data_IF_796778692780
#
_entry.id   IF_796778692780
#
_cell.length_a   1.000
_cell.length_b   1.000
_cell.length_c   1.000
_cell.angle_alpha   90.00
_cell.angle_beta   90.00
_cell.angle_gamma   90.00
#
_symmetry.space_group_name_H-M   'P 1'
#
loop_
_entity.id
_entity.type
_entity.pdbx_description
1 polymer ?
#
# COMPACT_ATOMS: atom_id res chain seq x y z
N UNK A 1 -11.24 60.26 -14.83
CA UNK A 1 -12.82 60.76 -14.99
C UNK A 1 -13.15 60.02 -16.05
N UNK A 2 -13.96 58.67 -16.47
CA UNK A 2 -15.18 58.15 -17.11
C UNK A 2 -15.42 56.86 -16.88
N UNK A 3 -16.08 56.05 -15.95
CA UNK A 3 -17.08 55.55 -16.17
C UNK A 3 -17.43 54.07 -16.96
N UNK A 4 -16.91 53.15 -15.90
CA UNK A 4 -18.14 51.96 -15.81
C UNK A 4 -18.82 51.95 -16.88
N UNK A 5 -18.52 50.51 -17.61
CA UNK A 5 -19.70 48.90 -17.69
C UNK A 5 -19.14 47.88 -17.49
N UNK A 6 -19.69 47.70 -16.57
CA UNK A 6 -19.90 45.93 -16.28
C UNK A 6 -21.03 45.04 -17.65
N UNK A 7 -20.40 44.05 -18.33
CA UNK A 7 -21.42 43.81 -19.05
C UNK A 7 -20.88 41.98 -18.72
N UNK A 8 -21.72 41.57 -17.39
CA UNK A 8 -21.97 40.00 -17.74
C UNK A 8 -22.95 39.84 -18.08
N UNK A 9 -21.81 38.47 -18.98
CA UNK A 9 -23.09 37.86 -20.21
C UNK A 9 -22.90 36.24 -19.73
N UNK A 10 -24.07 35.58 -19.50
CA UNK A 10 -24.49 34.60 -19.20
C UNK A 10 -23.80 33.37 -18.84
N UNK A 11 -24.28 32.77 -17.60
CA UNK A 11 -23.62 31.77 -17.35
C UNK A 11 -24.82 30.36 -18.10
N UNK A 12 -24.84 29.66 -18.80
CA UNK A 12 -25.70 28.91 -19.51
C UNK A 12 -25.33 27.45 -19.14
N UNK A 13 -25.97 26.44 -17.96
CA UNK A 13 -25.89 25.73 -17.15
C UNK A 13 -25.70 24.51 -18.01
N UNK A 14 -24.65 23.78 -17.87
CA UNK A 14 -24.62 22.27 -17.94
C UNK A 14 -24.08 21.59 -16.88
N UNK A 15 -25.40 21.63 -15.62
CA UNK A 15 -25.38 20.69 -15.33
C UNK A 15 -25.79 19.09 -15.73
N UNK A 16 -24.64 18.25 -16.28
CA UNK A 16 -24.68 16.43 -16.23
C UNK A 16 -24.20 16.40 -15.08
N UNK A 17 -25.06 15.94 -14.40
CA UNK A 17 -25.08 15.54 -13.18
C UNK A 17 -23.86 13.60 -13.65
N UNK A 18 -22.78 13.84 -13.52
CA UNK A 18 -21.78 12.78 -13.22
C UNK A 18 -21.59 12.31 -11.65
N UNK A 19 -22.47 11.06 -12.19
CA UNK A 19 -22.78 10.23 -10.93
C UNK A 19 -21.35 10.30 -10.43
N UNK A 20 -20.51 10.72 -9.26
CA UNK A 20 -19.92 9.90 -8.29
C UNK A 20 -20.02 8.70 -8.25
N UNK A 21 -19.27 7.67 -9.61
CA UNK A 21 -19.34 5.95 -8.71
C UNK A 21 -18.09 6.78 -8.17
N UNK A 22 -17.91 6.12 -6.55
CA UNK A 22 -16.82 5.69 -5.80
C UNK A 22 -16.01 4.88 -6.61
N UNK A 23 -14.67 5.52 -6.80
CA UNK A 23 -13.77 4.92 -7.38
C UNK A 23 -12.96 4.51 -6.69
N UNK A 24 -13.59 2.48 -7.11
CA UNK A 24 -13.13 1.51 -5.87
C UNK A 24 -11.35 2.08 -6.31
N UNK A 25 -10.61 1.72 -5.03
CA UNK A 25 -9.05 1.96 -5.07
C UNK A 25 -8.84 1.12 -6.36
N UNK A 26 -8.01 1.39 -7.28
CA UNK A 26 -7.75 0.38 -8.41
C UNK A 26 -6.27 -0.65 -7.61
N UNK A 27 -6.61 -1.86 -7.65
CA UNK A 27 -6.04 -2.95 -6.88
C UNK A 27 -4.63 -3.29 -8.26
N UNK A 28 -3.41 -3.32 -7.13
CA UNK A 28 -1.88 -3.46 -7.83
C UNK A 28 -1.56 -5.22 -7.51
N UNK A 29 -0.59 -4.94 -8.22
CA UNK A 29 -0.14 -6.84 -7.95
C UNK A 29 1.50 -6.87 -7.83
N UNK A 30 2.24 -7.18 -6.21
CA UNK A 30 3.42 -7.25 -5.87
C UNK A 30 3.62 -8.75 -5.73
N UNK A 31 4.96 -8.38 -6.33
CA UNK A 31 5.44 -10.04 -5.83
C UNK A 31 6.88 -9.74 -5.35
N UNK A 32 7.12 -10.55 -4.52
CA UNK A 32 8.66 -9.92 -3.89
C UNK A 32 8.43 -11.25 -1.94
N UNK A 33 9.17 -10.68 -1.38
CA UNK A 33 9.73 -11.49 0.22
C UNK A 33 8.93 -10.91 0.91
N UNK A 34 8.16 -11.28 1.82
CA UNK A 34 7.97 -10.90 3.15
C UNK A 34 8.85 -10.68 4.22
N UNK A 35 9.36 -9.83 4.90
CA UNK A 35 10.14 -9.07 5.41
C UNK A 35 9.65 -8.18 7.08
N UNK A 36 10.46 -8.89 7.73
CA UNK A 36 10.26 -7.92 9.00
C UNK A 36 10.88 -6.47 8.94
N UNK A 37 9.77 -5.37 8.98
CA UNK A 37 10.44 -4.10 8.61
C UNK A 37 11.65 -3.72 9.50
N UNK A 38 11.67 -4.06 10.74
CA UNK A 38 12.48 -3.91 11.60
C UNK A 38 14.28 -4.07 11.19
N UNK A 39 13.99 -5.70 11.62
CA UNK A 39 15.03 -6.18 11.12
C UNK A 39 15.83 -6.56 9.81
N UNK A 40 14.72 -6.25 8.23
CA UNK A 40 15.47 -5.99 7.55
C UNK A 40 16.12 -4.42 7.25
N UNK A 41 15.56 -2.96 7.64
CA UNK A 41 15.83 -1.79 7.99
C UNK A 41 16.96 -1.55 8.78
N UNK A 42 16.64 -2.42 9.78
CA UNK A 42 18.18 -1.93 10.93
C UNK A 42 19.27 -3.20 11.00
N UNK A 43 18.41 -4.02 10.11
CA UNK A 43 19.85 -4.88 9.74
C UNK A 43 20.15 -5.87 9.06
N UNK A 44 19.44 -5.53 7.66
CA UNK A 44 19.48 -5.72 6.01
C UNK A 44 19.42 -7.37 6.43
N UNK A 45 18.55 -7.69 7.21
CA UNK A 45 18.24 -9.32 7.66
C UNK A 45 17.17 -9.68 6.46
N UNK A 46 17.64 -10.35 6.01
CA UNK A 46 16.15 -11.18 4.56
C UNK A 46 16.57 -12.78 4.52
N UNK A 47 16.08 -13.80 3.09
CA UNK A 47 15.78 -14.47 2.71
C UNK A 47 15.66 -15.81 3.96
N UNK A 48 16.06 -17.16 3.77
CA UNK A 48 15.96 -17.97 4.71
C UNK A 48 15.91 -18.00 5.61
N UNK A 49 17.44 -17.99 5.78
CA UNK A 49 18.18 -18.01 6.93
C UNK A 49 17.61 -17.20 8.03
N UNK A 50 16.53 -16.18 7.67
CA UNK A 50 16.11 -15.28 8.83
C UNK A 50 14.81 -15.38 8.79
N UNK A 51 14.15 -16.54 8.43
CA UNK A 51 12.52 -16.90 8.16
C UNK A 51 12.18 -17.26 10.00
N UNK A 52 12.38 -17.83 10.55
CA UNK A 52 12.24 -17.74 12.26
C UNK A 52 12.31 -16.78 12.77
N UNK A 53 13.37 -16.37 12.91
CA UNK A 53 13.29 -14.51 13.14
C UNK A 53 12.18 -13.51 13.31
N UNK A 54 12.56 -13.58 11.77
CA UNK A 54 11.36 -12.83 11.25
C UNK A 54 9.83 -12.79 11.15
N UNK A 55 9.34 -14.32 11.45
CA UNK A 55 7.78 -14.87 11.70
C UNK A 55 8.02 -14.68 13.06
N UNK A 56 9.20 -14.87 14.13
CA UNK A 56 8.41 -14.32 15.73
C UNK A 56 8.22 -13.28 15.54
N UNK A 57 9.15 -12.18 15.46
CA UNK A 57 9.44 -10.82 15.70
C UNK A 57 7.69 -9.94 14.58
N UNK A 58 7.52 -11.06 14.01
CA UNK A 58 5.74 -10.32 12.53
C UNK A 58 5.15 -10.96 13.51
N UNK A 59 4.86 -12.07 13.97
CA UNK A 59 3.72 -12.43 15.18
C UNK A 59 4.05 -11.86 16.24
N UNK A 60 4.87 -11.07 16.51
CA UNK A 60 5.10 -10.34 17.90
C UNK A 60 4.57 -9.17 17.76
N UNK A 61 4.13 -8.58 16.61
CA UNK A 61 3.58 -7.09 16.42
C UNK A 61 4.59 -6.08 15.96
N UNK A 62 5.35 -6.92 15.29
CA UNK A 62 6.65 -5.76 14.48
C UNK A 62 5.98 -5.68 13.14
N UNK A 63 6.50 -4.93 12.14
CA UNK A 63 6.24 -4.02 11.08
C UNK A 63 6.41 -5.27 10.24
N UNK A 64 5.23 -5.66 9.36
CA UNK A 64 5.82 -6.41 8.26
C UNK A 64 5.85 -5.77 6.93
N UNK A 65 6.44 -6.02 5.95
CA UNK A 65 6.63 -5.56 4.57
C UNK A 65 6.64 -6.38 3.46
N UNK A 66 7.04 -5.92 2.20
CA UNK A 66 6.89 -6.98 0.95
C UNK A 66 8.51 -6.27 0.18
N UNK A 67 9.13 -6.76 0.44
CA UNK A 67 10.49 -6.44 -0.49
C UNK A 67 10.46 -7.18 -2.12
N UNK A 68 10.03 -6.07 -3.09
CA UNK A 68 10.02 -6.23 -4.34
C UNK A 68 11.36 -5.59 -5.16
N UNK A 69 11.96 -6.13 -5.62
CA UNK A 69 12.83 -5.60 -6.11
C UNK A 69 14.36 -4.61 -5.12
N UNK A 70 14.35 -3.60 -5.41
CA UNK A 70 14.69 -2.41 -4.94
C UNK A 70 13.66 -1.60 -4.04
N UNK A 71 12.02 -1.62 -4.20
CA UNK A 71 11.17 -1.41 -4.04
C UNK A 71 10.61 -1.86 -2.30
N UNK A 72 10.35 -0.99 -0.92
CA UNK A 72 9.50 -1.72 -0.10
C UNK A 72 8.75 -1.40 -0.15
N UNK A 73 7.47 -2.05 0.53
CA UNK A 73 6.39 -1.68 0.74
C UNK A 73 6.00 -2.11 2.08
N UNK A 74 5.46 -1.00 3.12
CA UNK A 74 4.05 -0.84 4.55
C UNK A 74 3.64 -2.31 3.99
N UNK A 75 3.28 -3.45 4.71
CA UNK A 75 2.07 -4.03 4.53
C UNK A 75 1.20 -4.10 5.37
N UNK A 76 -0.12 -3.14 5.16
CA UNK A 76 -1.30 -3.21 6.16
C UNK A 76 -2.65 -3.91 5.95
N UNK A 77 -2.93 -4.99 6.80
CA UNK A 77 -4.27 -5.39 6.35
C UNK A 77 -5.81 -4.38 6.11
N UNK A 78 -6.58 -5.53 5.90
CA UNK A 78 -7.94 -4.44 5.94
C UNK A 78 -8.58 -3.51 6.96
N UNK A 79 -8.85 -2.47 6.77
CA UNK A 79 -9.77 -1.78 8.17
C UNK A 79 -8.52 -1.09 8.54
N UNK A 80 -7.41 -0.78 8.15
CA UNK A 80 -6.03 -0.01 8.27
C UNK A 80 -5.62 -0.92 9.88
N UNK A 81 -5.49 -2.74 10.23
CA UNK A 81 -5.24 -3.34 11.13
C UNK A 81 -3.70 -3.69 10.13
N UNK A 82 -3.16 -4.59 11.14
CA UNK A 82 -2.20 -5.38 10.62
C UNK A 82 -1.93 -6.64 9.29
N UNK A 83 -1.16 -7.14 8.58
CA UNK A 83 -1.11 -7.78 8.10
C UNK A 83 -0.25 -8.74 8.76
N UNK A 84 0.30 -8.91 9.65
CA UNK A 84 0.99 -9.99 10.37
C UNK A 84 0.43 -11.35 10.74
N UNK A 85 -0.66 -11.32 10.89
CA UNK A 85 -1.60 -12.79 11.06
C UNK A 85 -1.51 -13.50 9.27
N UNK A 86 -1.79 -12.44 8.31
CA UNK A 86 -1.58 -13.38 7.06
C UNK A 86 -0.35 -13.20 6.36
N UNK A 87 0.65 -12.48 6.57
CA UNK A 87 2.48 -12.45 6.32
C UNK A 87 3.64 -13.08 7.20
N UNK A 88 2.86 -13.50 8.43
CA UNK A 88 3.65 -13.84 9.27
C UNK A 88 3.76 -14.96 9.47
N UNK A 89 2.90 -15.97 8.80
CA UNK A 89 3.48 -17.81 8.58
C UNK A 89 3.77 -17.82 6.94
N UNK A 90 4.45 -16.47 6.12
CA UNK A 90 5.22 -16.31 4.82
C UNK A 90 6.23 -15.76 5.18
N UNK A 91 7.19 -15.80 6.44
CA UNK A 91 8.22 -14.40 6.54
C UNK A 91 9.41 -15.41 5.84
N UNK A 92 10.05 -14.38 5.47
CA UNK A 92 10.70 -14.75 4.31
C UNK A 92 10.86 -15.40 3.10
N UNK A 93 9.51 -15.67 2.72
CA UNK A 93 9.20 -16.10 1.31
C UNK A 93 9.00 -15.47 0.19
N UNK A 94 9.04 -15.83 -0.70
CA UNK A 94 8.61 -15.11 -1.71
C UNK A 94 6.63 -15.26 -2.18
N UNK A 95 5.99 -14.47 -1.91
CA UNK A 95 4.77 -13.88 -2.20
C UNK A 95 4.53 -13.49 -3.41
N UNK A 96 3.31 -13.16 -3.77
CA UNK A 96 2.71 -12.65 -4.63
C UNK A 96 1.17 -11.51 -3.94
N UNK A 97 1.86 -10.66 -3.80
CA UNK A 97 0.31 -9.95 -2.81
C UNK A 97 -0.58 -8.93 -4.01
N UNK A 98 -2.08 -9.12 -3.97
CA UNK A 98 -3.13 -8.06 -4.57
C UNK A 98 -3.22 -7.35 -3.86
N UNK A 99 -2.92 -6.01 -4.30
CA UNK A 99 -3.86 -4.87 -2.48
C UNK A 99 -3.85 -3.08 -3.58
N UNK A 100 -4.09 -2.70 -2.76
CA UNK A 100 -3.91 -1.26 -3.04
C UNK A 100 -3.35 -0.46 -2.56
N UNK A 101 -2.01 -0.10 -3.56
CA UNK A 101 -0.75 0.72 -3.00
C UNK A 101 -0.87 2.37 -3.13
N UNK A 102 -0.61 2.84 -2.17
CA UNK A 102 -0.46 4.32 -2.05
C UNK A 102 1.13 4.39 -1.85
N UNK A 103 1.59 5.72 -2.08
CA UNK A 103 2.96 6.43 -2.10
C UNK A 103 2.77 7.77 -1.70
N UNK A 104 3.61 8.11 -0.19
CA UNK A 104 3.60 9.14 -0.18
C UNK A 104 4.94 9.51 0.83
N UNK A 105 5.86 10.88 0.03
CA UNK A 105 6.97 10.94 0.40
C UNK A 105 8.08 9.51 0.21
N UNK A 106 8.00 8.98 -1.30
CA UNK A 106 8.59 8.18 -1.33
C UNK A 106 8.45 6.38 -0.34
N UNK A 107 7.40 6.55 0.33
CA UNK A 107 7.07 5.78 1.18
C UNK A 107 5.74 4.45 0.50
N UNK A 108 5.94 3.78 0.22
CA UNK A 108 5.22 2.82 -0.42
C UNK A 108 4.29 2.12 0.14
N UNK A 109 3.17 2.01 0.68
CA UNK A 109 2.08 1.04 1.46
C UNK A 109 1.15 -0.02 0.70
N UNK A 110 1.23 -0.83 0.86
CA UNK A 110 0.03 -2.12 0.48
C UNK A 110 -0.61 -2.44 1.29
N UNK A 111 -2.02 -2.08 0.91
CA UNK A 111 -3.33 -2.63 1.95
C UNK A 111 -3.49 -4.00 1.06
N UNK A 112 -3.33 -4.90 1.94
CA UNK A 112 -3.40 -6.45 1.57
C UNK A 112 -4.73 -6.75 0.85
N UNK A 113 -5.18 -7.16 0.22
CA UNK A 113 -6.48 -7.97 -0.10
C UNK A 113 -6.23 -9.40 0.04
N UNK A 114 -5.19 -9.87 -0.78
CA UNK A 114 -5.29 -11.15 -1.14
C UNK A 114 -3.65 -11.89 -1.34
N UNK A 115 -3.40 -12.89 -0.64
CA UNK A 115 -1.41 -13.37 -0.93
C UNK A 115 -1.62 -14.73 -1.30
N UNK A 116 -0.55 -15.10 -2.34
CA UNK A 116 -0.52 -16.18 -2.71
C UNK A 116 0.94 -16.39 -2.19
N UNK A 117 1.47 -17.67 -1.90
CA UNK A 117 2.89 -18.29 -1.52
C UNK A 117 3.08 -18.56 -3.19
N UNK A 118 4.35 -17.80 -3.94
CA UNK A 118 4.94 -18.13 -4.87
C UNK A 118 5.63 -19.45 -5.11
#
# INVERSE_FOLDING_TARGET
MTRWFVVMLLVIGMAAGAGSALAAEATQTVTGEVVDLACYLGHGAQGAGHQGCAQKCINSGLPVGIKSGDTLYVAVGSEHGTANAVLGPLASKQVTVEGVVTERDGVHLIAVKKVTAS
#
